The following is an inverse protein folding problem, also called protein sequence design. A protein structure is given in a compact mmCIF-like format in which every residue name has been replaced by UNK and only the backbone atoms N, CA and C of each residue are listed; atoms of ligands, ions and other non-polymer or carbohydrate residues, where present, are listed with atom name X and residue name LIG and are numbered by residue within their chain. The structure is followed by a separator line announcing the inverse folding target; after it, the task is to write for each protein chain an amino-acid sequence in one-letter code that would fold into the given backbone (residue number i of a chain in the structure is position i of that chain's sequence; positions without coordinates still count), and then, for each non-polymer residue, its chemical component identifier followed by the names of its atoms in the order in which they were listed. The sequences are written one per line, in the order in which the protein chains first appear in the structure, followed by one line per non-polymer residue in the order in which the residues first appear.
data_IF_125239247688
#
_entry.id   IF_125239247688
#
_cell.length_a   1.000
_cell.length_b   1.000
_cell.length_c   1.000
_cell.angle_alpha   90.00
_cell.angle_beta   90.00
_cell.angle_gamma   90.00
#
_symmetry.space_group_name_H-M   'P 1'
#
loop_
_entity.id
_entity.type
_entity.pdbx_description
1 polymer ?
#
# COMPACT_ATOMS: atom_id res chain seq x y z
N UNK A 1 -4.76 10.08 20.49
CA UNK A 1 -3.27 9.91 20.74
C UNK A 1 -2.25 10.77 20.47
N UNK A 2 -2.32 11.44 19.84
CA UNK A 2 -1.33 12.32 19.06
C UNK A 2 -1.28 13.36 20.23
N UNK A 3 -2.09 14.52 20.92
CA UNK A 3 -2.26 15.03 21.47
C UNK A 3 -1.77 15.06 23.21
N UNK A 4 -2.42 13.58 23.78
CA UNK A 4 -1.39 12.67 24.34
C UNK A 4 0.15 12.76 24.57
N UNK A 5 0.56 12.67 23.47
CA UNK A 5 2.07 11.55 23.56
C UNK A 5 2.72 13.40 23.16
N UNK A 6 2.24 15.04 22.41
CA UNK A 6 2.79 16.71 22.63
C UNK A 6 2.34 16.63 24.51
N UNK A 7 1.82 16.42 24.64
CA UNK A 7 1.59 16.95 26.53
C UNK A 7 2.44 15.54 27.17
N UNK A 8 2.74 14.51 26.98
CA UNK A 8 3.68 14.41 27.37
C UNK A 8 5.23 14.72 27.15
N UNK A 9 5.45 14.94 25.81
CA UNK A 9 6.70 15.09 25.35
C UNK A 9 6.62 16.83 26.43
N UNK A 10 6.12 17.17 26.26
CA UNK A 10 6.21 18.81 26.60
C UNK A 10 6.42 18.53 28.68
N UNK A 11 5.16 18.09 28.89
CA UNK A 11 5.50 17.28 30.72
C UNK A 11 6.96 17.07 30.75
N UNK A 12 7.76 16.36 29.79
CA UNK A 12 8.92 15.43 29.85
C UNK A 12 10.02 16.50 29.87
N UNK A 13 9.87 17.61 29.11
CA UNK A 13 10.94 18.64 28.86
C UNK A 13 10.64 19.63 30.17
N UNK A 14 9.63 19.83 30.61
CA UNK A 14 9.68 20.51 32.24
C UNK A 14 10.60 20.15 33.15
N UNK A 15 10.34 18.80 33.02
CA UNK A 15 11.22 17.55 34.37
C UNK A 15 12.54 17.73 34.12
N UNK A 16 13.15 17.67 32.90
CA UNK A 16 14.75 17.38 32.69
C UNK A 16 15.05 17.76 30.56
N UNK A 17 16.38 17.78 30.72
CA UNK A 17 17.20 17.58 29.23
C UNK A 17 17.14 16.41 28.73
N UNK A 18 16.55 15.49 29.59
CA UNK A 18 16.73 13.77 28.51
C UNK A 18 15.50 13.61 27.47
N UNK A 19 16.20 12.88 25.93
CA UNK A 19 15.51 12.53 25.00
C UNK A 19 15.33 11.43 26.14
N UNK A 20 13.90 11.07 26.30
CA UNK A 20 13.13 9.75 26.35
C UNK A 20 12.61 9.18 24.88
N UNK A 21 12.55 7.87 25.19
CA UNK A 21 11.40 7.31 24.21
C UNK A 21 9.91 7.75 24.01
N UNK A 22 9.27 8.07 24.58
CA UNK A 22 8.55 9.39 24.44
C UNK A 22 8.16 9.96 23.07
N UNK A 23 9.47 11.28 23.09
CA UNK A 23 9.92 11.88 21.99
C UNK A 23 9.78 11.28 20.71
N UNK A 24 10.29 9.80 20.22
CA UNK A 24 10.48 9.08 19.15
C UNK A 24 9.45 8.70 19.37
N UNK A 25 8.29 8.33 20.19
CA UNK A 25 6.24 8.31 20.37
C UNK A 25 6.16 9.22 19.28
N UNK A 26 6.16 10.44 19.62
CA UNK A 26 5.83 11.66 19.07
C UNK A 26 6.15 11.70 17.33
N UNK A 27 6.54 11.46 17.04
CA UNK A 27 7.35 11.82 15.99
C UNK A 27 6.69 10.32 14.94
N UNK A 28 6.60 8.97 15.57
CA UNK A 28 6.06 8.13 14.85
C UNK A 28 4.71 8.26 15.25
N UNK A 29 3.55 8.91 15.99
CA UNK A 29 2.18 9.28 16.12
C UNK A 29 2.47 10.32 14.76
N UNK A 30 3.13 11.42 14.59
CA UNK A 30 2.87 12.12 13.33
C UNK A 30 3.05 11.53 12.00
N UNK A 31 4.11 10.32 12.01
CA UNK A 31 3.92 9.77 10.61
C UNK A 31 2.90 8.80 10.88
N UNK A 32 2.24 8.54 11.50
CA UNK A 32 0.72 7.45 11.23
C UNK A 32 -0.35 9.03 11.00
N UNK A 33 -0.34 9.88 11.65
CA UNK A 33 -1.39 10.80 11.02
C UNK A 33 -1.08 11.10 9.71
N UNK A 34 -0.06 11.07 9.50
CA UNK A 34 0.49 11.59 7.91
C UNK A 34 -0.09 11.05 6.90
N UNK A 35 -0.28 9.48 7.25
CA UNK A 35 0.54 8.11 6.37
C UNK A 35 -1.51 7.46 6.06
N UNK A 36 -1.99 7.69 7.09
CA UNK A 36 -3.56 6.92 7.93
C UNK A 36 -4.37 8.28 7.65
N UNK A 37 -4.35 9.07 8.19
CA UNK A 37 -4.99 10.11 8.93
C UNK A 37 -5.57 11.17 7.15
N UNK A 38 -6.63 11.80 7.59
CA UNK A 38 -7.60 12.58 6.40
C UNK A 38 -6.62 13.71 6.28
N UNK A 39 -6.60 13.57 4.78
CA UNK A 39 -6.13 14.67 3.85
C UNK A 39 -6.06 15.97 4.08
N UNK A 40 -7.27 16.42 4.46
CA UNK A 40 -7.54 17.70 4.54
C UNK A 40 -6.90 18.67 5.90
N UNK A 41 -6.52 17.43 6.86
CA UNK A 41 -5.87 18.26 8.15
C UNK A 41 -4.89 18.21 8.37
N UNK A 42 -4.17 17.21 7.44
CA UNK A 42 -2.53 17.08 7.18
C UNK A 42 -1.84 18.18 7.48
N UNK A 43 -1.85 19.06 6.65
CA UNK A 43 -1.11 20.85 6.97
C UNK A 43 -1.38 21.28 7.85
N UNK A 44 -2.66 21.13 8.54
CA UNK A 44 -2.83 22.08 10.24
C UNK A 44 -2.05 20.97 10.94
N UNK A 45 -1.94 19.29 11.13
CA UNK A 45 -0.78 18.77 11.93
C UNK A 45 0.35 18.71 11.71
N UNK A 46 0.92 18.90 10.60
CA UNK A 46 2.42 19.90 10.23
C UNK A 46 2.96 20.97 10.84
N UNK A 47 1.88 22.19 10.63
CA UNK A 47 1.96 23.20 11.18
C UNK A 47 2.46 22.94 12.68
N UNK A 48 1.50 22.37 13.47
CA UNK A 48 1.17 22.16 14.69
C UNK A 48 2.72 21.77 15.11
N UNK A 49 2.74 20.51 14.67
CA UNK A 49 4.02 19.41 14.52
C UNK A 49 5.81 20.53 15.01
N UNK A 50 5.20 21.33 13.83
CA UNK A 50 6.92 22.33 13.55
C UNK A 50 6.57 23.71 14.98
N UNK A 51 5.35 24.23 14.94
CA UNK A 51 5.28 24.79 15.77
C UNK A 51 5.82 24.23 17.57
N UNK A 52 5.46 23.16 17.69
CA UNK A 52 5.23 22.38 18.92
C UNK A 52 7.22 22.07 19.15
N UNK A 53 7.82 21.56 17.30
CA UNK A 53 9.48 21.48 17.58
C UNK A 53 10.23 22.68 18.32
N UNK A 54 9.52 24.21 17.69
CA UNK A 54 10.23 25.29 17.96
C UNK A 54 9.94 25.11 19.58
N UNK A 55 8.74 25.30 20.21
CA UNK A 55 8.38 25.23 21.59
C UNK A 55 9.40 24.31 22.58
N UNK A 56 9.08 23.08 22.10
CA UNK A 56 10.14 22.16 22.56
C UNK A 56 11.68 22.33 22.72
N UNK A 57 12.25 22.83 21.36
CA UNK A 57 13.75 23.52 21.29
C UNK A 57 14.43 24.58 22.05
N UNK A 58 13.02 25.38 22.65
CA UNK A 58 13.03 26.59 23.11
C UNK A 58 13.27 26.11 24.54
N UNK A 59 12.64 25.07 25.21
CA UNK A 59 12.38 24.90 26.81
C UNK A 59 13.64 24.19 27.03
N UNK A 60 13.89 23.06 25.72
CA UNK A 60 15.30 22.26 25.89
C UNK A 60 16.49 23.32 25.86
N UNK A 61 16.44 24.39 25.28
CA UNK A 61 17.54 25.43 25.49
C UNK A 61 17.53 25.76 26.77
N UNK A 62 16.24 26.16 27.36
CA UNK A 62 16.46 27.05 28.74
C UNK A 62 17.08 25.27 29.71
N UNK A 63 16.40 24.78 29.58
CA UNK A 63 16.45 23.71 31.02
C UNK A 63 18.15 23.03 30.82
N UNK A 64 18.55 22.75 29.72
CA UNK A 64 19.98 22.87 29.68
C UNK A 64 20.87 23.70 30.33
N UNK A 65 20.52 25.27 30.11
CA UNK A 65 21.63 25.87 30.78
C UNK A 65 20.91 26.66 32.20
N UNK A 66 19.72 26.49 32.30
CA UNK A 66 19.33 26.78 33.37
C UNK A 66 18.60 25.80 34.73
N UNK A 67 18.53 24.65 33.86
CA UNK A 67 18.49 23.39 34.82
C UNK A 67 16.44 22.62 34.46
N UNK A 68 16.22 22.49 35.83
CA UNK A 68 14.35 21.96 35.26
C UNK A 68 13.92 23.01 35.95
N UNK A 69 12.50 23.32 35.05
CA UNK A 69 11.36 24.83 35.30
C UNK A 69 10.99 24.17 36.68
N UNK A 70 10.81 23.11 37.46
CA UNK A 70 9.74 22.53 38.10
C UNK A 70 10.48 21.81 39.60
N UNK A 71 12.20 21.30 39.48
CA UNK A 71 12.83 21.19 40.68
C UNK A 71 13.61 21.73 40.86
N UNK A 72 13.61 23.01 40.25
CA UNK A 72 14.99 23.74 40.78
C UNK A 72 16.64 23.03 41.12
N UNK A 73 17.04 22.21 39.82
CA UNK A 73 17.84 21.43 39.70
C UNK A 73 19.32 22.11 39.65
N UNK A 74 20.01 21.46 40.97
CA UNK A 74 21.32 22.16 40.77
C UNK A 74 21.94 22.27 39.47
N UNK A 75 22.46 23.53 39.01
CA UNK A 75 23.36 23.18 37.94
C UNK A 75 24.69 23.18 38.47
N UNK A 76 25.06 21.94 37.67
CA UNK A 76 26.98 21.95 37.54
C UNK A 76 27.60 22.38 36.75
N UNK A 77 27.88 24.20 37.37
CA UNK A 77 28.98 24.91 36.72
C UNK A 77 29.67 24.44 36.68
N UNK A 78 30.61 23.59 35.47
CA UNK A 78 32.31 23.11 35.97
C UNK A 78 32.92 24.48 35.08
N UNK A 79 33.28 25.31 36.29
CA UNK A 79 34.25 26.35 36.26
C UNK A 79 35.59 25.52 35.20
N UNK A 80 36.11 26.13 34.23
CA UNK A 80 37.27 25.26 33.78
C UNK A 80 38.48 25.83 34.18
N UNK A 81 39.13 24.82 34.07
CA UNK A 81 40.74 24.97 35.12
C UNK A 81 41.65 26.06 34.67
N UNK A 82 41.40 26.92 35.30
CA UNK A 82 42.48 28.26 34.14
C UNK A 82 43.57 28.08 35.40
N UNK A 83 44.73 28.70 34.71
CA UNK A 83 45.93 28.91 35.63
C UNK A 83 45.84 29.79 37.07
N UNK A 84 44.18 30.43 36.51
CA UNK A 84 44.13 31.86 37.76
C UNK A 84 43.76 30.92 39.01
N UNK A 85 42.90 29.68 39.08
CA UNK A 85 41.73 29.07 39.86
C UNK A 85 42.27 27.43 39.78
N UNK A 86 43.60 27.18 40.32
CA UNK A 86 44.11 26.32 41.25
C UNK A 86 42.66 24.89 41.83
N UNK A 87 42.33 25.50 42.79
CA UNK A 87 41.54 25.06 43.29
C UNK A 87 40.09 24.17 42.73
N UNK A 88 39.59 24.49 42.03
CA UNK A 88 38.59 24.46 41.09
C UNK A 88 37.14 24.44 42.13
N UNK A 89 36.59 25.45 42.39
CA UNK A 89 35.50 25.31 43.55
C UNK A 89 34.63 25.06 42.76
N UNK A 90 34.07 23.75 43.65
CA UNK A 90 32.52 23.22 43.13
C UNK A 90 31.89 23.76 43.41
N UNK A 91 30.94 24.58 43.05
CA UNK A 91 29.94 25.79 43.70
C UNK A 91 28.59 25.20 43.59
N UNK A 92 27.76 24.21 44.45
CA UNK A 92 26.27 23.53 44.62
C UNK A 92 25.50 24.49 44.98
N UNK A 93 24.61 25.22 44.23
CA UNK A 93 23.88 26.02 44.94
C UNK A 93 22.78 25.67 44.72
N UNK A 94 21.75 26.00 45.97
CA UNK A 94 20.78 25.26 45.92
C UNK A 94 18.90 25.66 45.35
N UNK A 95 19.31 26.89 45.10
CA UNK A 95 17.96 28.05 44.85
C UNK A 95 18.13 28.46 43.37
N UNK A 96 17.05 28.80 42.86
CA UNK A 96 16.42 29.39 41.77
C UNK A 96 17.14 31.06 41.68
N UNK A 97 17.49 31.45 42.87
CA UNK A 97 17.61 32.77 43.07
C UNK A 97 19.15 33.09 42.73
N UNK A 98 19.76 32.37 42.99
CA UNK A 98 21.26 32.37 42.80
C UNK A 98 22.07 32.47 41.99
N UNK A 99 21.64 31.35 40.57
CA UNK A 99 21.29 30.97 39.69
C UNK A 99 22.55 32.67 39.10
N UNK A 100 21.36 34.09 38.90
CA UNK A 100 22.00 34.91 38.76
C UNK A 100 22.99 35.61 39.60
N UNK A 101 23.66 35.30 40.70
CA UNK A 101 24.18 36.09 41.38
C UNK A 101 25.71 35.98 41.12
N UNK A 102 26.09 37.03 40.12
CA UNK A 102 27.29 37.26 38.97
C UNK A 102 27.33 37.11 37.42
N UNK A 103 26.17 36.16 37.37
CA UNK A 103 26.39 36.47 35.42
C UNK A 103 25.37 37.57 35.02
N UNK A 104 25.53 38.12 34.11
CA UNK A 104 24.73 39.50 33.46
C UNK A 104 23.35 38.74 32.78
N UNK A 105 22.20 39.09 32.94
CA UNK A 105 21.13 38.86 32.11
C UNK A 105 21.73 38.18 30.65
N UNK A 106 22.36 38.96 29.97
CA UNK A 106 23.18 39.31 28.66
C UNK A 106 23.38 38.21 28.54
N UNK A 107 24.62 37.44 29.36
CA UNK A 107 25.37 36.19 29.58
C UNK A 107 24.41 34.97 29.17
N UNK A 108 23.20 34.90 30.24
CA UNK A 108 22.52 34.18 30.42
C UNK A 108 21.93 34.04 28.83
N UNK A 109 20.94 35.00 28.41
CA UNK A 109 20.03 35.21 27.23
C UNK A 109 21.01 34.56 25.78
N UNK A 110 22.28 34.91 26.19
CA UNK A 110 23.48 34.14 25.16
C UNK A 110 23.73 32.75 25.02
N UNK A 111 23.76 32.17 26.39
CA UNK A 111 24.01 30.74 26.40
C UNK A 111 22.74 29.80 25.93
N UNK A 112 21.56 30.84 26.07
CA UNK A 112 20.10 30.25 25.82
C UNK A 112 20.01 30.22 24.18
N UNK A 113 20.28 31.26 23.63
CA UNK A 113 20.35 31.63 22.49
C UNK A 113 21.48 30.35 21.84
N UNK A 114 23.05 30.53 22.16
CA UNK A 114 23.65 29.54 21.34
C UNK A 114 23.04 28.15 21.61
N UNK A 115 22.21 27.42 22.63
CA UNK A 115 21.86 26.48 22.25
C UNK A 115 20.24 25.93 21.69
N UNK A 116 20.19 27.03 22.01
CA UNK A 116 18.65 27.45 20.78
C UNK A 116 19.12 27.18 19.32
N UNK A 117 20.37 27.71 18.99
CA UNK A 117 20.97 28.15 17.51
C UNK A 117 21.47 26.20 17.16
N UNK A 118 21.91 25.44 18.34
CA UNK A 118 22.29 24.08 18.24
C UNK A 118 20.91 23.14 17.43
N UNK A 119 20.27 23.32 18.96
CA UNK A 119 18.90 22.60 19.06
C UNK A 119 17.63 22.42 18.08
N UNK A 120 17.55 23.76 17.54
CA UNK A 120 16.17 24.14 16.80
C UNK A 120 16.59 23.27 15.36
N UNK A 121 17.72 23.54 14.79
CA UNK A 121 17.40 22.77 13.28
C UNK A 121 17.91 21.08 13.62
N UNK A 122 18.27 21.20 14.61
CA UNK A 122 17.97 19.42 15.40
C UNK A 122 16.81 18.54 15.07
N UNK A 123 15.84 19.29 15.78
CA UNK A 123 14.63 18.79 16.05
C UNK A 123 13.45 19.26 14.77
N UNK A 124 13.75 20.26 14.21
CA UNK A 124 13.20 20.54 12.72
C UNK A 124 13.85 19.57 11.50
N UNK A 125 15.19 19.29 11.88
CA UNK A 125 15.28 18.89 10.98
C UNK A 125 14.34 16.90 11.17
N UNK A 126 14.63 16.26 11.90
CA UNK A 126 13.76 15.34 12.74
C UNK A 126 12.11 15.26 12.26
N UNK A 127 11.71 16.20 12.56
CA UNK A 127 10.31 16.35 12.38
C UNK A 127 10.11 16.54 10.24
N UNK A 128 11.22 17.35 9.92
CA UNK A 128 11.00 17.41 8.77
C UNK A 128 11.09 16.27 7.65
N UNK A 129 11.90 15.48 8.08
CA UNK A 129 12.32 14.02 8.14
C UNK A 129 11.44 13.10 8.16
N UNK A 130 10.81 13.42 9.19
CA UNK A 130 9.95 12.02 8.97
C UNK A 130 8.54 12.49 8.64
N UNK A 131 8.13 14.05 8.27
CA UNK A 131 7.14 14.38 7.23
C UNK A 131 7.60 13.55 5.64
N UNK A 132 8.91 13.84 5.09
CA UNK A 132 8.91 13.56 4.14
C UNK A 132 8.61 11.58 4.08
N UNK A 133 9.22 11.26 4.58
CA UNK A 133 8.83 9.72 5.26
C UNK A 133 7.55 9.38 4.70
N UNK A 134 6.46 10.21 6.06
CA UNK A 134 5.65 10.09 5.86
C UNK A 134 4.45 10.12 4.13
N UNK A 135 4.98 11.20 3.40
CA UNK A 135 4.56 11.40 2.48
C UNK A 135 4.84 10.23 1.49
N UNK A 136 6.44 10.12 1.41
CA UNK A 136 6.65 9.64 0.18
C UNK A 136 5.71 8.16 0.36
N UNK A 137 5.40 6.74 1.82
CA UNK A 137 5.42 5.89 2.07
C UNK A 137 4.04 5.94 1.44
N UNK A 138 2.78 7.19 1.84
CA UNK A 138 1.35 7.93 1.47
C UNK A 138 1.56 7.47 -0.05
N UNK A 139 2.49 7.89 -0.72
CA UNK A 139 2.12 7.78 -2.29
C UNK A 139 2.55 6.56 -2.43
N UNK A 140 3.47 5.65 -1.80
CA UNK A 140 3.68 4.88 -2.45
C UNK A 140 2.51 3.35 -2.07
N UNK A 141 1.98 3.40 -1.25
CA UNK A 141 0.77 3.02 -0.32
C UNK A 141 -0.64 3.19 -1.72
N UNK A 142 -0.58 4.67 -2.26
CA UNK A 142 -1.50 5.08 -3.01
C UNK A 142 -1.12 4.65 -4.42
N UNK A 143 -0.03 4.36 -4.92
CA UNK A 143 0.35 3.51 -6.58
C UNK A 143 0.07 2.17 -5.70
N UNK A 144 0.31 1.14 -4.85
CA UNK A 144 0.17 0.12 -4.74
C UNK A 144 -1.77 -0.37 -4.92
N UNK A 145 -2.39 0.58 -4.11
CA UNK A 145 -3.90 0.39 -4.70
C UNK A 145 -3.88 0.78 -5.85
N UNK A 146 -3.49 1.97 -6.45
CA UNK A 146 -4.17 1.79 -8.19
C UNK A 146 -3.14 0.35 -9.07
N UNK A 147 -2.34 0.08 -8.91
CA UNK A 147 -1.36 -1.10 -9.36
C UNK A 147 -2.66 -2.67 -8.98
N UNK A 148 -2.69 -2.50 -7.87
CA UNK A 148 -4.10 -3.85 -7.36
C UNK A 148 -5.58 -3.65 -8.51
N UNK A 149 -5.74 -2.67 -8.12
CA UNK A 149 -7.42 -2.36 -8.94
C UNK A 149 -7.14 -2.64 -10.43
N UNK A 150 -6.06 -2.27 -11.18
CA UNK A 150 -5.87 -2.33 -12.68
C UNK A 150 -5.55 -3.85 -12.83
N UNK A 151 -5.04 -4.66 -11.88
CA UNK A 151 -4.64 -6.23 -12.11
C UNK A 151 -5.55 -7.07 -12.15
N UNK A 152 -6.51 -6.52 -10.85
CA UNK A 152 -8.27 -7.01 -10.73
C UNK A 152 -8.89 -6.72 -11.95
N UNK A 153 -8.66 -5.68 -12.31
CA UNK A 153 -9.70 -5.00 -13.91
C UNK A 153 -9.06 -5.99 -15.01
N UNK A 154 -7.56 -6.27 -15.12
CA UNK A 154 -7.14 -7.10 -16.36
C UNK A 154 -7.66 -8.38 -16.17
N UNK A 155 -7.41 -9.30 -15.07
CA UNK A 155 -7.56 -10.23 -14.89
C UNK A 155 -9.07 -11.02 -15.47
N UNK A 156 -9.87 -9.60 -14.63
CA UNK A 156 -11.75 -9.73 -15.26
C UNK A 156 -12.03 -9.63 -17.08
N UNK A 157 -10.87 -9.35 -17.59
CA UNK A 157 -11.51 -8.78 -18.75
C UNK A 157 -10.39 -10.05 -19.68
N UNK A 158 -9.56 -10.22 -18.75
CA UNK A 158 -9.04 -12.10 -19.29
C UNK A 158 -9.91 -13.08 -19.23
N UNK A 159 -10.55 -13.05 -18.09
CA UNK A 159 -11.69 -13.85 -18.30
C UNK A 159 -13.01 -13.76 -18.73
N UNK A 160 -13.30 -12.70 -18.54
CA UNK A 160 -14.45 -12.30 -19.92
C UNK A 160 -14.30 -12.68 -21.41
N UNK A 161 -12.80 -12.27 -22.01
CA UNK A 161 -12.42 -13.03 -23.33
C UNK A 161 -12.29 -14.62 -23.25
N UNK A 162 -11.50 -15.25 -22.56
CA UNK A 162 -11.87 -16.65 -22.36
C UNK A 162 -12.99 -17.38 -22.45
N UNK A 163 -14.09 -16.61 -21.87
CA UNK A 163 -15.54 -17.17 -21.77
C UNK A 163 -15.98 -16.85 -23.14
N UNK A 164 -16.21 -15.66 -23.47
CA UNK A 164 -16.18 -15.35 -24.67
C UNK A 164 -15.77 -16.14 -25.97
N UNK A 165 -14.62 -16.51 -26.29
CA UNK A 165 -14.30 -17.33 -26.69
C UNK A 165 -14.44 -18.74 -26.81
N UNK A 166 -14.68 -19.25 -25.63
CA UNK A 166 -15.49 -20.64 -25.53
C UNK A 166 -16.47 -20.76 -26.07
N UNK A 167 -17.41 -19.00 -26.04
CA UNK A 167 -18.98 -19.42 -26.32
C UNK A 167 -18.77 -19.61 -28.04
N UNK A 168 -18.09 -18.78 -28.26
CA UNK A 168 -17.60 -18.82 -29.78
C UNK A 168 -17.76 -20.21 -30.68
N UNK A 169 -16.74 -20.71 -29.56
CA UNK A 169 -16.13 -22.02 -30.31
C UNK A 169 -17.60 -22.75 -30.39
N UNK A 170 -17.93 -22.81 -28.80
CA UNK A 170 -19.03 -23.81 -29.13
C UNK A 170 -19.92 -23.53 -30.19
N UNK A 171 -20.65 -22.59 -30.50
CA UNK A 171 -21.55 -21.90 -31.25
C UNK A 171 -20.91 -22.18 -32.99
N UNK A 172 -19.40 -22.16 -32.90
CA UNK A 172 -18.83 -22.78 -34.00
C UNK A 172 -19.49 -24.41 -34.61
N UNK A 173 -18.89 -25.32 -33.25
CA UNK A 173 -18.50 -26.35 -33.41
C UNK A 173 -20.07 -26.70 -33.65
N UNK A 174 -21.47 -26.50 -33.03
CA UNK A 174 -22.86 -26.51 -33.15
C UNK A 174 -23.32 -25.99 -34.43
N UNK A 175 -22.48 -25.35 -35.12
CA UNK A 175 -22.78 -25.26 -36.61
C UNK A 175 -22.17 -25.64 -37.38
N UNK A 176 -20.93 -26.23 -37.54
CA UNK A 176 -20.42 -27.44 -38.41
C UNK A 176 -21.09 -28.71 -38.00
N UNK A 177 -21.78 -29.19 -37.00
CA UNK A 177 -22.41 -30.08 -36.75
C UNK A 177 -23.68 -30.33 -37.44
N UNK A 178 -24.89 -28.99 -37.36
CA UNK A 178 -25.34 -28.57 -38.13
C UNK A 178 -25.71 -29.42 -40.05
N UNK A 179 -24.19 -28.68 -40.04
CA UNK A 179 -23.91 -28.60 -41.50
C UNK A 179 -24.06 -30.09 -41.70
N UNK A 180 -23.24 -31.13 -41.22
CA UNK A 180 -22.73 -31.96 -41.03
C UNK A 180 -24.28 -32.74 -41.25
N UNK A 181 -24.87 -32.86 -40.16
CA UNK A 181 -26.19 -33.71 -40.29
C UNK A 181 -27.29 -32.97 -41.35
N UNK A 182 -27.41 -32.03 -41.33
CA UNK A 182 -28.12 -31.67 -42.79
C UNK A 182 -28.24 -32.39 -44.14
N UNK A 183 -27.05 -32.01 -44.19
CA UNK A 183 -26.18 -32.62 -45.72
C UNK A 183 -26.05 -34.05 -45.82
N UNK A 184 -25.92 -35.18 -44.45
CA UNK A 184 -26.17 -36.19 -44.33
C UNK A 184 -27.73 -36.74 -44.73
N UNK A 185 -28.38 -35.83 -44.10
CA UNK A 185 -30.30 -36.02 -43.98
C UNK A 185 -30.59 -35.68 -45.53
N UNK A 186 -29.81 -34.56 -46.14
CA UNK A 186 -30.31 -34.10 -47.63
C UNK A 186 -30.20 -35.77 -48.65
N UNK A 187 -29.03 -36.19 -48.41
CA UNK A 187 -28.83 -37.65 -48.93
C UNK A 187 -29.51 -38.32 -48.60
N UNK A 188 -29.84 -38.94 -47.52
CA UNK A 188 -30.28 -39.67 -47.05
C UNK A 188 -32.07 -39.59 -47.59
N UNK A 189 -32.73 -38.52 -47.67
CA UNK A 189 -33.55 -38.16 -48.01
C UNK A 189 -33.92 -38.33 -49.40
N UNK A 190 -32.62 -37.86 -50.62
CA UNK A 190 -33.09 -38.33 -52.13
C UNK A 190 -32.53 -39.39 -52.68
N UNK A 191 -31.93 -40.11 -51.86
CA UNK A 191 -31.24 -41.70 -51.83
C UNK A 191 -32.72 -42.61 -51.24
N UNK A 192 -33.38 -42.17 -50.75
CA UNK A 192 -34.74 -42.72 -49.84
C UNK A 192 -36.08 -42.49 -50.97
N UNK A 193 -35.75 -41.66 -51.86
CA UNK A 193 -36.72 -41.40 -52.71
C UNK A 193 -36.29 -41.86 -53.95
N UNK A 194 -35.51 -41.95 -54.29
CA UNK A 194 -34.68 -42.60 -55.69
C UNK A 194 -35.00 -43.87 -55.75
N UNK A 195 -34.49 -44.44 -54.43
CA UNK A 195 -34.54 -46.15 -54.25
C UNK A 195 -36.06 -46.48 -53.91
N UNK A 196 -37.09 -45.73 -53.78
CA UNK A 196 -38.80 -46.21 -53.85
C UNK A 196 -39.41 -46.44 -55.06
N UNK A 197 -39.09 -45.01 -55.84
CA UNK A 197 -38.89 -45.32 -57.19
C UNK A 197 -38.67 -46.29 -57.92
N UNK A 198 -37.43 -46.42 -58.04
CA UNK A 198 -36.52 -47.14 -58.77
C UNK A 198 -36.82 -48.57 -58.49
N UNK A 199 -36.69 -49.30 -56.71
CA UNK A 199 -37.24 -50.28 -56.64
C UNK A 199 -38.32 -50.99 -57.21
N UNK A 200 -39.61 -49.85 -57.28
CA UNK A 200 -41.04 -50.93 -58.02
C UNK A 200 -40.55 -51.49 -59.29
N UNK A 201 -39.44 -51.60 -59.88
CA UNK A 201 -39.34 -51.94 -61.77
C UNK A 201 -38.16 -53.05 -61.22
N UNK A 202 -37.22 -52.32 -60.28
CA UNK A 202 -36.07 -53.70 -60.27
C UNK A 202 -35.68 -53.69 -58.46
N UNK A 203 -36.17 -54.65 -57.47
CA UNK A 203 -35.93 -54.95 -56.09
C UNK A 203 -34.38 -54.98 -55.86
N UNK A 204 -33.28 -55.11 -56.91
CA UNK A 204 -31.83 -54.92 -56.56
C UNK A 204 -31.76 -53.33 -56.24
N UNK A 205 -31.97 -52.89 -56.72
CA UNK A 205 -31.51 -51.37 -56.94
C UNK A 205 -32.09 -51.04 -55.35
N UNK A 206 -33.42 -51.42 -55.10
CA UNK A 206 -34.11 -50.72 -53.52
C UNK A 206 -33.08 -51.34 -52.74
N UNK A 207 -32.27 -52.32 -52.96
CA UNK A 207 -31.52 -52.84 -51.66
C UNK A 207 -30.44 -52.46 -51.64
N UNK A 208 -29.69 -51.92 -52.71
CA UNK A 208 -28.30 -51.67 -52.94
C UNK A 208 -28.56 -49.78 -52.58
N UNK A 209 -29.51 -49.18 -53.21
CA UNK A 209 -29.60 -48.07 -52.13
C UNK A 209 -30.11 -47.77 -50.63
N UNK A 210 -30.62 -48.86 -49.68
CA UNK A 210 -30.88 -48.97 -48.68
C UNK A 210 -29.30 -49.14 -48.19
N UNK A 211 -28.33 -49.99 -48.60
CA UNK A 211 -26.92 -50.13 -48.43
C UNK A 211 -26.01 -48.89 -48.51
N UNK A 212 -26.55 -48.05 -49.77
CA UNK A 212 -25.90 -47.05 -49.73
C UNK A 212 -25.83 -45.96 -48.40
N UNK A 213 -27.62 -45.51 -48.67
CA UNK A 213 -28.32 -44.94 -47.02
C UNK A 213 -27.35 -45.71 -45.98
N UNK A 214 -26.84 -46.49 -45.47
CA UNK A 214 -26.72 -46.95 -43.86
C UNK A 214 -24.67 -47.04 -44.38
N UNK A 215 -24.45 -46.83 -44.87
CA UNK A 215 -22.89 -46.46 -44.91
C UNK A 215 -22.64 -44.91 -44.83
N UNK A 216 -23.39 -44.37 -45.45
CA UNK A 216 -23.51 -42.71 -45.34
C UNK A 216 -23.81 -42.20 -43.97
N UNK A 217 -25.51 -42.93 -43.18
CA UNK A 217 -25.47 -42.65 -42.21
C UNK A 217 -24.03 -43.08 -41.32
N UNK A 218 -23.69 -44.18 -41.08
CA UNK A 218 -22.53 -45.06 -40.31
C UNK A 218 -21.24 -43.88 -40.40
N UNK A 219 -21.01 -43.30 -41.77
CA UNK A 219 -19.97 -42.27 -41.60
C UNK A 219 -20.27 -40.94 -41.47
N UNK A 220 -21.55 -40.42 -41.53
CA UNK A 220 -21.41 -39.25 -40.65
C UNK A 220 -22.03 -39.37 -39.08
N UNK A 221 -22.18 -40.15 -38.79
CA UNK A 221 -21.87 -40.92 -36.97
C UNK A 221 -20.90 -40.89 -36.57
N UNK A 222 -19.83 -41.26 -37.05
CA UNK A 222 -18.61 -41.53 -37.33
C UNK A 222 -17.76 -39.70 -37.10
N UNK A 223 -18.02 -39.04 -38.01
CA UNK A 223 -17.54 -38.03 -38.03
C UNK A 223 -17.98 -36.73 -37.53
N UNK A 224 -19.30 -37.33 -36.55
CA UNK A 224 -19.73 -36.56 -35.26
C UNK A 224 -18.97 -36.82 -34.18
N UNK A 225 -18.75 -38.03 -33.81
CA UNK A 225 -18.37 -38.50 -33.41
C UNK A 225 -16.88 -38.04 -32.66
N UNK A 226 -15.89 -38.44 -34.03
CA UNK A 226 -14.99 -37.56 -34.02
C UNK A 226 -15.06 -36.49 -33.69
N UNK A 227 -15.95 -35.12 -34.21
CA UNK A 227 -15.56 -34.04 -34.13
C UNK A 227 -15.89 -33.78 -32.22
N UNK A 228 -16.56 -35.16 -31.64
CA UNK A 228 -17.26 -34.70 -30.23
C UNK A 228 -15.77 -34.87 -29.37
N UNK A 229 -15.21 -36.31 -30.10
CA UNK A 229 -14.28 -37.12 -29.33
C UNK A 229 -13.39 -36.08 -28.99
N UNK A 230 -13.09 -35.24 -29.92
CA UNK A 230 -11.18 -34.42 -30.14
C UNK A 230 -11.58 -33.11 -28.42
N UNK A 231 -13.01 -33.16 -28.45
CA UNK A 231 -13.05 -32.05 -27.33
C UNK A 231 -13.37 -32.70 -25.84
N UNK A 232 -13.87 -34.13 -26.31
CA UNK A 232 -13.60 -34.73 -24.72
C UNK A 232 -12.25 -35.59 -23.99
N UNK A 233 -11.22 -34.96 -24.79
CA UNK A 233 -10.00 -36.00 -23.99
C UNK A 233 -9.13 -34.54 -23.89
N UNK A 234 -9.54 -33.31 -23.33
CA UNK A 234 -8.75 -32.15 -22.37
C UNK A 234 -9.24 -32.36 -20.92
N UNK A 235 -10.38 -32.63 -20.56
CA UNK A 235 -10.85 -32.76 -19.00
C UNK A 235 -9.90 -34.09 -18.39
N UNK A 236 -8.80 -34.16 -17.95
CA UNK A 236 -8.31 -34.82 -16.89
C UNK A 236 -6.80 -34.04 -16.73
#
# INVERSE_FOLDING_TARGET
GALLCVALTLAHLIFGPCLLGADILALFMLYSVIVYGNPKNTEAFIILALTIGLLASALAAWTMTNGPLLTGGKVHTWSSWNDSNPNGVMVTEDTLGSIYTGTSISEVADMVAHSMLVLTPIFEVCIISTVIVAFWQRARLATIRMMRERNEAITARDQDERDIAALAERARIARDMHDVVAHTLSIIIVQSDGGRYAGTHDPAVARNTMETIRHESERALHDMHRLLGVFGGSAH
#
